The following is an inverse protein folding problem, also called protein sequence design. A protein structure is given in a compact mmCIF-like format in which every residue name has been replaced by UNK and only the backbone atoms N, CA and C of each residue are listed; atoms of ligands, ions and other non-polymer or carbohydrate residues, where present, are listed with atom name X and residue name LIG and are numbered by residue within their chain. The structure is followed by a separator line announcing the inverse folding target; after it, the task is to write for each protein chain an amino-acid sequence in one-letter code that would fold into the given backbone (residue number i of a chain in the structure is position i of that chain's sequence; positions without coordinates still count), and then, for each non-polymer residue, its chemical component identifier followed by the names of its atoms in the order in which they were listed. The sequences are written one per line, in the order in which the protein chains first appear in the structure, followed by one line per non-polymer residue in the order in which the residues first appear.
data_IF_805684061463
#
_entry.id   IF_805684061463
#
_cell.length_a   1.000
_cell.length_b   1.000
_cell.length_c   1.000
_cell.angle_alpha   90.00
_cell.angle_beta   90.00
_cell.angle_gamma   90.00
#
_symmetry.space_group_name_H-M   'P 1'
#
loop_
_entity.id
_entity.type
_entity.pdbx_description
1 polymer ?
#
# COMPACT_ATOMS: atom_id res chain seq x y z
N UNK A 1 -20.39 -70.85 4.43
CA UNK A 1 -20.72 -69.20 5.27
C UNK A 1 -19.43 -68.85 4.86
N UNK A 2 -17.96 -68.97 4.93
CA UNK A 2 -17.07 -68.09 5.04
C UNK A 2 -16.95 -66.70 4.02
N UNK A 3 -16.83 -67.29 2.74
CA UNK A 3 -17.36 -66.81 1.70
C UNK A 3 -17.70 -65.51 1.31
N UNK A 4 -18.67 -65.27 1.80
CA UNK A 4 -19.74 -63.75 2.35
C UNK A 4 -19.59 -62.93 3.25
N UNK A 5 -18.92 -63.29 4.23
CA UNK A 5 -18.78 -62.57 5.08
C UNK A 5 -17.30 -61.22 4.70
N UNK A 6 -16.28 -62.04 3.68
CA UNK A 6 -15.38 -61.34 3.53
C UNK A 6 -15.38 -60.45 2.28
N UNK A 7 -16.38 -60.79 1.34
CA UNK A 7 -17.31 -59.60 0.52
C UNK A 7 -17.89 -58.32 1.20
N UNK A 8 -19.15 -58.13 2.16
CA UNK A 8 -19.16 -57.44 3.14
C UNK A 8 -18.23 -56.46 3.87
N UNK A 9 -17.32 -57.07 4.14
CA UNK A 9 -15.84 -56.23 4.74
C UNK A 9 -15.08 -55.91 3.92
N UNK A 10 -14.81 -56.15 2.74
CA UNK A 10 -14.13 -55.24 1.80
C UNK A 10 -15.17 -54.14 0.80
N UNK A 11 -16.16 -54.40 1.08
CA UNK A 11 -17.16 -53.35 0.20
C UNK A 11 -17.10 -52.27 1.70
N UNK A 12 -17.06 -52.58 2.93
CA UNK A 12 -17.24 -51.47 3.75
C UNK A 12 -15.97 -50.64 3.87
N UNK A 13 -14.89 -51.47 3.91
CA UNK A 13 -13.56 -50.86 3.97
C UNK A 13 -13.14 -50.20 2.44
N UNK A 14 -13.99 -50.34 1.26
CA UNK A 14 -13.56 -49.35 0.16
C UNK A 14 -14.43 -48.13 0.36
N UNK A 15 -15.78 -48.83 0.87
CA UNK A 15 -16.56 -47.59 1.00
C UNK A 15 -15.99 -46.41 1.64
N UNK A 16 -15.49 -46.61 3.07
CA UNK A 16 -14.33 -45.97 3.64
C UNK A 16 -13.49 -45.37 3.41
N UNK A 17 -12.50 -46.00 2.16
CA UNK A 17 -11.43 -45.65 1.82
C UNK A 17 -11.96 -44.47 0.87
N UNK A 18 -12.78 -44.15 0.03
CA UNK A 18 -13.62 -43.28 -0.48
C UNK A 18 -13.73 -42.21 0.06
N UNK A 19 -14.68 -42.34 0.88
CA UNK A 19 -15.11 -41.17 2.21
C UNK A 19 -13.74 -39.90 2.50
N UNK A 20 -12.73 -41.10 2.57
CA UNK A 20 -10.99 -40.82 3.21
C UNK A 20 -10.53 -40.28 2.25
N UNK A 21 -10.38 -40.15 1.12
CA UNK A 21 -9.82 -39.75 0.08
C UNK A 21 -10.70 -38.32 -0.57
N UNK A 22 -11.62 -38.39 0.09
CA UNK A 22 -12.76 -37.11 -0.79
C UNK A 22 -12.65 -36.12 0.26
N UNK A 23 -12.12 -36.80 2.06
CA UNK A 23 -11.83 -35.01 2.79
C UNK A 23 -10.26 -34.97 2.50
N UNK A 24 -9.90 -35.79 2.59
CA UNK A 24 -7.71 -35.38 2.03
C UNK A 24 -7.91 -34.87 0.89
N UNK A 25 -8.38 -34.56 -0.10
CA UNK A 25 -8.77 -33.77 -1.41
C UNK A 25 -8.91 -32.20 -1.01
N UNK A 26 -10.00 -32.19 -0.04
CA UNK A 26 -10.06 -30.62 0.46
C UNK A 26 -8.67 -30.07 1.16
N UNK A 27 -8.17 -30.98 2.35
CA UNK A 27 -6.76 -30.68 2.52
C UNK A 27 -5.87 -29.99 2.12
N UNK A 28 -5.65 -30.78 0.31
CA UNK A 28 -4.44 -30.33 -0.43
C UNK A 28 -4.81 -28.72 -0.90
N UNK A 29 -5.99 -28.33 -1.59
CA UNK A 29 -6.46 -27.66 -1.84
C UNK A 29 -6.14 -26.07 -0.66
N UNK A 30 -6.17 -26.30 0.50
CA UNK A 30 -5.49 -25.65 1.51
C UNK A 30 -4.04 -25.25 2.03
N UNK A 31 -3.58 -26.52 1.26
CA UNK A 31 -1.84 -26.50 2.08
C UNK A 31 -1.12 -26.01 0.50
N UNK A 32 -2.06 -26.16 -0.80
CA UNK A 32 -1.06 -25.90 -2.24
C UNK A 32 -1.26 -24.90 -2.85
N UNK A 33 -1.52 -23.78 -2.10
CA UNK A 33 -1.77 -22.17 -2.97
C UNK A 33 0.02 -21.47 -3.23
N UNK A 34 0.83 -22.52 -4.00
CA UNK A 34 1.89 -21.46 -3.90
C UNK A 34 2.26 -20.61 -4.63
N UNK A 35 1.10 -19.81 -4.85
CA UNK A 35 1.42 -18.58 -5.54
C UNK A 35 1.60 -17.15 -4.97
N UNK A 36 0.88 -17.02 -4.08
CA UNK A 36 0.64 -15.58 -3.09
C UNK A 36 1.95 -15.45 -1.55
N UNK A 37 2.77 -15.85 -1.76
CA UNK A 37 3.75 -15.46 -0.79
C UNK A 37 4.83 -14.87 -1.34
N UNK A 38 4.93 -13.47 -1.91
CA UNK A 38 5.80 -12.77 -2.19
C UNK A 38 6.56 -12.43 -1.15
N UNK A 39 7.94 -12.13 -1.15
CA UNK A 39 8.86 -11.46 0.33
C UNK A 39 9.23 -10.40 -0.26
N UNK A 40 9.59 -9.20 0.64
CA UNK A 40 10.30 -8.01 0.40
C UNK A 40 10.74 -8.00 1.94
N UNK A 41 12.00 -8.06 2.24
CA UNK A 41 12.76 -8.04 3.56
C UNK A 41 11.89 -9.08 4.72
N UNK A 42 11.51 -8.45 5.41
CA UNK A 42 10.81 -9.05 6.63
C UNK A 42 9.37 -9.73 6.52
N UNK A 43 8.39 -8.83 5.19
CA UNK A 43 7.16 -8.85 4.96
C UNK A 43 6.84 -9.69 4.54
N UNK A 44 5.99 -10.27 3.93
CA UNK A 44 5.18 -11.18 3.40
C UNK A 44 4.13 -10.55 3.21
N UNK A 45 3.51 -10.71 1.14
CA UNK A 45 3.04 -10.37 0.43
C UNK A 45 1.97 -11.30 -0.22
N UNK A 46 0.72 -11.11 -0.52
CA UNK A 46 -0.47 -11.97 -0.73
C UNK A 46 -0.44 -10.80 -2.18
N UNK A 47 -0.90 -11.81 -3.06
CA UNK A 47 -1.80 -11.00 -4.42
C UNK A 47 -3.19 -10.59 -4.47
N UNK A 48 -3.34 -9.79 -4.21
CA UNK A 48 -5.26 -9.93 -4.89
C UNK A 48 -5.74 -9.14 -6.05
N UNK A 49 -6.95 -9.01 -6.09
CA UNK A 49 -7.93 -8.26 -7.57
C UNK A 49 -7.19 -6.99 -7.59
N UNK A 50 -6.46 -6.44 -6.71
CA UNK A 50 -6.29 -4.45 -6.47
C UNK A 50 -4.62 -4.42 -6.38
N UNK A 51 -4.09 -5.74 -6.56
CA UNK A 51 -2.70 -5.52 -6.16
C UNK A 51 -2.15 -6.23 -5.57
N UNK A 52 -1.73 -5.83 -3.98
CA UNK A 52 -0.48 -6.37 -3.32
C UNK A 52 -0.82 -6.21 -1.77
N UNK A 53 -1.33 -7.41 -0.86
CA UNK A 53 -1.77 -7.29 0.62
C UNK A 53 -0.64 -7.48 1.43
N UNK A 54 -0.06 -6.61 2.48
CA UNK A 54 0.64 -7.34 3.38
C UNK A 54 -0.33 -7.08 5.01
N UNK A 55 0.45 -7.91 6.15
CA UNK A 55 -0.04 -7.36 7.37
C UNK A 55 0.71 -6.51 7.67
N UNK A 56 0.29 -5.47 8.49
CA UNK A 56 1.53 -4.01 9.42
C UNK A 56 0.58 -4.38 10.52
N UNK A 57 1.48 -4.43 11.51
CA UNK A 57 0.46 -4.43 13.61
C UNK A 57 -0.73 -5.28 13.43
N UNK A 58 -0.67 -6.29 12.59
CA UNK A 58 -2.19 -6.94 12.82
C UNK A 58 -2.74 -6.93 11.33
N UNK A 59 -2.92 -5.40 10.98
CA UNK A 59 -4.10 -4.88 10.33
C UNK A 59 -3.49 -5.64 8.46
N UNK A 60 -4.45 -5.57 7.44
CA UNK A 60 -4.15 -6.29 6.63
C UNK A 60 -4.43 -4.78 5.75
N UNK A 61 -3.03 -4.44 4.86
CA UNK A 61 -3.04 -3.03 4.52
C UNK A 61 -2.71 -3.49 2.84
N UNK A 62 -3.38 -2.84 1.92
CA UNK A 62 -3.01 -2.91 0.56
C UNK A 62 -2.50 -1.80 -0.07
N UNK A 63 -1.54 -2.36 -1.32
CA UNK A 63 -1.44 -1.47 -2.30
C UNK A 63 -1.20 -1.85 -3.27
N UNK A 64 -1.04 -1.26 -4.57
CA UNK A 64 -1.13 -1.59 -5.85
C UNK A 64 0.06 -1.60 -6.67
N UNK A 65 1.25 -1.40 -5.64
CA UNK A 65 2.44 -1.83 -6.02
C UNK A 65 3.49 -2.51 -5.24
N UNK A 66 3.82 -3.22 -5.86
CA UNK A 66 5.00 -4.08 -4.81
C UNK A 66 6.19 -3.49 -4.49
N UNK A 67 6.82 -3.57 -3.74
CA UNK A 67 7.96 -2.79 -3.08
C UNK A 67 9.27 -2.64 -4.35
N UNK A 68 9.74 -3.75 -4.76
CA UNK A 68 10.63 -3.89 -5.67
C UNK A 68 10.74 -2.81 -6.99
N UNK A 69 9.24 -2.98 -7.17
CA UNK A 69 8.90 -2.22 -8.06
C UNK A 69 9.15 -0.77 -8.21
N UNK A 70 9.15 -0.40 -6.52
CA UNK A 70 9.55 1.30 -6.28
C UNK A 70 10.91 1.55 -6.25
N UNK A 71 11.79 0.54 -6.28
CA UNK A 71 13.10 1.01 -5.86
C UNK A 71 13.98 2.00 -6.83
N UNK A 72 12.94 1.87 -8.11
CA UNK A 72 13.63 3.34 -8.87
C UNK A 72 13.29 4.39 -8.30
N UNK A 73 12.28 4.57 -7.47
CA UNK A 73 11.60 6.16 -6.40
C UNK A 73 12.94 6.32 -5.61
N UNK A 74 14.03 7.18 -6.07
CA UNK A 74 14.88 7.04 -5.18
C UNK A 74 14.33 8.79 -4.29
N UNK A 75 14.53 8.03 -3.11
CA UNK A 75 14.02 9.13 -2.02
C UNK A 75 15.25 9.35 -1.24
N UNK A 76 16.02 10.62 -1.15
CA UNK A 76 17.04 10.89 -0.07
C UNK A 76 17.02 11.05 1.10
N UNK A 77 18.20 10.62 1.87
CA UNK A 77 18.30 9.80 3.11
C UNK A 77 17.81 11.42 3.97
N UNK A 78 17.94 12.58 3.78
CA UNK A 78 17.12 13.46 4.63
C UNK A 78 15.98 13.53 4.38
N UNK A 79 15.40 13.28 3.49
CA UNK A 79 14.29 13.04 3.69
C UNK A 79 13.33 11.73 4.19
N UNK A 80 14.03 10.83 4.19
CA UNK A 80 13.52 9.53 5.38
C UNK A 80 13.67 10.25 6.59
N UNK A 81 14.81 10.61 6.97
CA UNK A 81 15.63 11.46 8.51
C UNK A 81 13.58 12.47 8.80
N UNK A 82 13.57 12.92 7.89
CA UNK A 82 12.26 13.91 8.55
C UNK A 82 11.11 13.39 8.53
N UNK A 83 10.52 12.30 7.34
CA UNK A 83 9.21 11.74 7.61
C UNK A 83 9.44 11.05 8.60
N UNK A 84 10.49 10.14 9.14
CA UNK A 84 10.64 9.60 10.33
C UNK A 84 10.28 10.24 11.76
N UNK A 85 11.14 11.31 11.61
CA UNK A 85 11.23 11.95 13.10
C UNK A 85 10.00 13.24 13.07
N UNK A 86 9.13 13.04 12.08
CA UNK A 86 7.75 13.90 11.99
C UNK A 86 6.90 13.58 12.79
N UNK A 87 5.73 14.65 13.14
CA UNK A 87 4.91 13.91 14.41
C UNK A 87 4.01 13.98 14.03
N UNK A 88 3.76 14.82 13.08
CA UNK A 88 2.48 14.60 11.25
C UNK A 88 3.00 15.00 10.12
N UNK A 89 2.15 14.79 9.58
CA UNK A 89 2.48 15.22 7.75
C UNK A 89 1.46 16.20 7.53
N UNK A 90 1.53 17.06 6.48
CA UNK A 90 0.42 18.60 5.52
C UNK A 90 0.74 17.64 4.34
N UNK A 91 0.00 17.00 3.62
CA UNK A 91 -0.34 16.81 2.29
C UNK A 91 -0.71 18.22 1.51
N UNK A 92 0.27 18.98 0.54
CA UNK A 92 -0.24 20.04 0.19
C UNK A 92 -0.26 20.04 -1.72
N UNK A 93 -1.58 20.47 -2.33
CA UNK A 93 -1.72 20.29 -3.77
C UNK A 93 -2.44 21.54 -4.14
N UNK A 94 -2.20 21.63 -6.16
CA UNK A 94 -2.84 22.85 -6.21
C UNK A 94 -4.02 22.64 -6.77
N UNK A 95 -5.18 23.59 -5.86
CA UNK A 95 -6.84 23.00 -6.37
C UNK A 95 -7.32 23.94 -8.06
N UNK A 96 -6.14 24.52 -8.15
CA UNK A 96 -6.50 24.76 -9.71
C UNK A 96 -5.70 23.53 -11.23
N UNK A 97 -5.15 22.83 -10.52
CA UNK A 97 -4.95 21.30 -11.66
C UNK A 97 -5.92 21.23 -12.50
N UNK A 98 -5.86 20.38 -13.45
CA UNK A 98 -7.02 19.86 -14.04
C UNK A 98 -7.94 19.20 -13.72
N UNK A 99 -9.03 19.04 -13.81
CA UNK A 99 -9.87 17.81 -13.28
C UNK A 99 -9.55 16.63 -13.22
N UNK A 100 -8.69 16.36 -14.13
CA UNK A 100 -8.11 14.86 -14.29
C UNK A 100 -7.38 14.50 -12.69
N UNK A 101 -6.52 15.65 -12.36
CA UNK A 101 -5.12 15.65 -11.73
C UNK A 101 -5.89 15.54 -10.99
N UNK A 102 -6.71 16.28 -9.98
CA UNK A 102 -7.97 16.39 -9.16
C UNK A 102 -8.57 15.32 -8.15
N UNK A 103 -8.84 14.34 -9.11
CA UNK A 103 -9.33 12.96 -8.78
C UNK A 103 -8.15 12.05 -8.36
N UNK A 104 -7.12 12.03 -8.65
CA UNK A 104 -6.39 11.54 -8.29
C UNK A 104 -5.45 11.78 -6.88
N UNK A 105 -5.25 13.53 -6.83
CA UNK A 105 -5.12 14.15 -6.06
C UNK A 105 -5.62 13.70 -4.79
N UNK A 106 -7.09 13.58 -4.85
CA UNK A 106 -8.39 13.39 -4.01
C UNK A 106 -7.47 11.87 -3.62
N UNK A 107 -7.36 10.99 -4.47
CA UNK A 107 -7.59 9.60 -4.01
C UNK A 107 -6.48 9.56 -3.38
N UNK A 108 -5.04 9.96 -3.25
CA UNK A 108 -4.01 10.07 -2.93
C UNK A 108 -4.29 10.65 -1.58
N UNK A 109 -4.86 11.88 -1.42
CA UNK A 109 -5.28 12.43 -0.02
C UNK A 109 -5.94 11.91 1.24
N UNK A 110 -7.32 10.81 0.49
CA UNK A 110 -7.35 9.89 0.76
C UNK A 110 -7.42 8.82 1.42
N UNK A 111 -6.11 7.90 0.64
CA UNK A 111 -5.48 6.96 0.79
C UNK A 111 -4.53 7.32 1.61
N UNK A 112 -3.77 8.57 2.10
CA UNK A 112 -2.12 8.87 3.16
C UNK A 112 -3.48 8.97 4.33
N UNK A 113 -4.47 9.84 4.14
CA UNK A 113 -5.42 9.78 5.26
C UNK A 113 -5.59 8.80 6.40
N UNK A 114 -5.75 7.56 5.81
CA UNK A 114 -6.53 6.12 6.30
C UNK A 114 -5.43 5.30 6.62
N UNK A 115 -3.97 5.36 5.57
CA UNK A 115 -2.95 4.63 5.38
C UNK A 115 -1.95 4.98 6.18
N UNK A 116 -1.49 6.30 6.25
CA UNK A 116 -0.22 6.62 6.77
C UNK A 116 -0.44 7.11 8.27
N UNK A 117 0.68 6.03 8.72
CA UNK A 117 0.48 5.38 10.34
C UNK A 117 0.55 6.74 11.62
N UNK A 118 0.78 8.26 10.86
CA UNK A 118 0.99 9.59 11.33
C UNK A 118 -0.25 9.89 10.82
N UNK A 119 -0.69 11.66 12.30
CA UNK A 119 -1.72 12.60 11.68
C UNK A 119 -1.01 13.04 10.05
N UNK A 120 -2.30 13.64 9.10
CA UNK A 120 -1.95 13.75 8.14
C UNK A 120 -2.90 15.15 8.20
N UNK A 121 -2.30 16.47 7.78
CA UNK A 121 -3.11 17.29 7.56
C UNK A 121 -3.05 18.18 6.03
N UNK A 122 -4.09 19.11 6.24
CA UNK A 122 -4.18 19.16 4.53
C UNK A 122 -3.84 21.01 4.02
N UNK A 123 -3.44 21.02 3.20
CA UNK A 123 -3.79 22.50 2.35
C UNK A 123 -3.49 22.62 1.03
N UNK A 124 -4.17 23.95 0.44
CA UNK A 124 -4.06 24.31 -1.04
C UNK A 124 -3.09 25.32 -1.43
N UNK A 125 -2.67 24.90 -2.32
CA UNK A 125 -1.31 26.33 -2.38
C UNK A 125 -1.79 27.49 -2.65
N UNK A 126 -3.44 27.60 -3.13
CA UNK A 126 -4.34 28.95 -2.98
C UNK A 126 -5.68 28.43 -3.28
N UNK A 127 -6.54 29.52 -2.66
CA UNK A 127 -7.75 29.79 -2.75
C UNK A 127 -8.55 29.59 -3.62
N UNK A 128 -9.41 28.31 -2.62
CA UNK A 128 -10.27 27.87 -4.24
C UNK A 128 -11.93 27.64 -3.64
N UNK A 129 -13.02 27.91 -4.39
CA UNK A 129 -14.21 27.96 -4.58
C UNK A 129 -14.09 26.07 -4.24
N UNK A 130 -14.09 25.18 -4.46
CA UNK A 130 -14.14 23.91 -4.58
C UNK A 130 -13.66 23.58 -2.93
N UNK A 131 -12.73 24.17 -2.27
CA UNK A 131 -11.86 23.14 -1.70
C UNK A 131 -12.06 24.03 -0.49
N UNK A 132 -12.62 23.92 0.63
CA UNK A 132 -12.55 24.78 1.96
C UNK A 132 -11.49 24.36 2.67
N UNK A 133 -10.49 24.42 2.48
CA UNK A 133 -9.07 23.93 3.43
C UNK A 133 -8.53 25.09 3.36
N UNK A 134 -6.95 25.45 4.53
CA UNK A 134 -7.23 26.09 4.26
C UNK A 134 -5.71 26.31 3.71
N UNK A 135 -4.99 27.95 2.81
CA UNK A 135 -4.19 28.17 2.13
C UNK A 135 -2.90 27.69 2.59
N UNK A 136 -1.58 27.05 2.22
CA UNK A 136 -0.41 26.56 3.06
C UNK A 136 0.26 26.88 1.89
N UNK A 137 2.00 26.89 2.31
CA UNK A 137 3.32 27.15 1.29
C UNK A 137 4.68 26.35 1.80
N UNK A 138 5.32 25.81 1.23
CA UNK A 138 6.12 25.32 1.57
C UNK A 138 7.00 26.20 2.83
N UNK A 139 6.58 27.32 3.23
CA UNK A 139 7.03 28.29 3.98
C UNK A 139 6.89 28.06 5.64
N UNK A 140 5.35 27.13 5.16
CA UNK A 140 4.68 26.75 6.40
C UNK A 140 5.20 25.69 7.41
N UNK A 141 6.24 25.29 6.78
CA UNK A 141 6.51 23.47 7.33
C UNK A 141 7.49 23.92 8.60
N UNK A 142 7.74 22.77 9.33
CA UNK A 142 8.36 22.54 10.40
C UNK A 142 9.20 21.26 10.38
N UNK A 143 9.91 21.20 11.03
CA UNK A 143 10.60 19.47 11.25
C UNK A 143 9.81 18.51 11.77
N UNK A 144 8.64 18.87 12.71
CA UNK A 144 7.61 18.50 12.93
C UNK A 144 6.46 18.12 12.81
N UNK A 145 6.27 19.07 11.76
CA UNK A 145 5.33 19.08 10.40
C UNK A 145 5.91 19.02 8.89
N UNK A 146 6.51 18.14 8.43
CA UNK A 146 6.65 18.15 7.27
C UNK A 146 5.62 18.49 6.31
N UNK A 147 6.28 19.63 5.01
CA UNK A 147 5.10 19.25 3.92
C UNK A 147 5.36 18.36 2.62
N UNK A 148 4.64 17.77 2.23
CA UNK A 148 4.51 16.91 0.93
C UNK A 148 3.56 17.74 -0.24
N UNK A 149 4.07 18.42 -0.72
CA UNK A 149 3.86 19.35 -2.04
C UNK A 149 3.54 18.41 -3.00
N UNK A 150 2.11 18.01 -3.73
CA UNK A 150 2.42 17.10 -4.75
C UNK A 150 2.19 18.21 -5.75
N UNK A 151 3.20 18.22 -7.18
CA UNK A 151 3.32 18.80 -8.36
C UNK A 151 3.05 18.10 -9.49
N UNK A 152 2.15 18.35 -10.25
CA UNK A 152 1.77 17.12 -11.42
C UNK A 152 2.93 17.74 -12.52
N UNK A 153 3.52 16.98 -13.03
CA UNK A 153 5.05 17.89 -14.04
C UNK A 153 5.05 16.35 -14.95
N UNK A 154 5.90 16.59 -15.60
CA UNK A 154 6.40 15.75 -17.14
C UNK A 154 7.26 14.83 -16.24
N UNK A 155 8.49 15.16 -15.11
CA UNK A 155 9.35 14.36 -15.03
C UNK A 155 9.00 13.94 -13.76
N UNK A 156 9.48 13.11 -12.76
CA UNK A 156 9.41 12.04 -12.00
C UNK A 156 10.68 13.00 -11.18
N UNK A 157 10.49 14.00 -10.05
CA UNK A 157 11.26 14.04 -9.24
C UNK A 157 10.69 14.00 -7.66
N UNK A 158 11.88 14.00 -6.59
CA UNK A 158 11.48 14.17 -5.28
C UNK A 158 12.89 14.73 -4.49
N UNK A 159 12.16 15.82 -4.14
CA UNK A 159 13.19 17.12 -3.64
C UNK A 159 12.52 17.43 -2.35
N UNK A 160 13.79 18.02 -1.51
CA UNK A 160 13.63 18.65 -0.02
C UNK A 160 13.98 20.17 -0.20
N UNK A 161 12.86 21.10 -0.04
CA UNK A 161 13.74 21.99 0.02
C UNK A 161 12.75 22.51 1.45
N UNK A 162 13.70 22.91 2.68
CA UNK A 162 13.96 23.55 3.78
C UNK A 162 12.46 22.83 4.79
N UNK A 163 12.65 20.98 4.60
CA UNK A 163 11.34 20.53 4.86
C UNK A 163 9.84 20.31 3.92
N UNK A 164 10.23 21.02 3.08
CA UNK A 164 8.83 20.81 2.04
C UNK A 164 9.51 19.48 1.00
N UNK A 165 9.09 18.71 1.40
CA UNK A 165 8.71 17.23 0.26
C UNK A 165 8.22 17.95 -0.68
N UNK A 166 8.96 18.60 -1.97
CA UNK A 166 8.30 18.62 -3.38
C UNK A 166 8.17 17.95 -4.06
N UNK A 167 7.09 16.86 -4.48
CA UNK A 167 7.33 15.38 -5.61
C UNK A 167 6.85 16.14 -6.80
N UNK A 168 7.20 16.24 -8.05
CA UNK A 168 7.04 15.94 -9.21
C UNK A 168 6.43 14.72 -9.85
N UNK A 169 5.76 14.75 -10.38
CA UNK A 169 5.43 13.31 -11.21
C UNK A 169 3.78 13.54 -11.68
N UNK A 170 4.20 12.41 -12.68
CA UNK A 170 3.08 12.16 -14.00
C UNK A 170 1.92 11.80 -12.61
N UNK A 171 0.80 12.19 -13.38
CA UNK A 171 -0.67 11.29 -13.15
C UNK A 171 -0.61 10.10 -12.18
N UNK A 172 0.19 8.97 -13.30
CA UNK A 172 -0.03 7.37 -13.63
C UNK A 172 1.07 7.35 -12.51
N UNK A 173 2.17 8.37 -11.85
CA UNK A 173 3.07 7.76 -10.89
C UNK A 173 2.84 8.01 -9.50
N UNK A 174 1.47 8.68 -9.58
CA UNK A 174 1.56 9.59 -8.43
C UNK A 174 1.42 8.30 -7.13
N UNK A 175 0.06 7.10 -7.62
CA UNK A 175 0.11 6.34 -6.60
C UNK A 175 1.36 5.51 -6.27
N UNK A 176 1.97 5.26 -7.54
CA UNK A 176 3.60 4.74 -7.12
C UNK A 176 4.23 5.16 -6.16
N UNK A 177 4.09 6.61 -6.35
CA UNK A 177 4.93 7.56 -5.08
C UNK A 177 4.45 7.67 -3.66
N UNK A 178 2.83 7.59 -4.01
CA UNK A 178 2.21 7.26 -2.17
C UNK A 178 2.51 5.99 -2.07
N UNK A 179 2.42 4.79 -2.29
CA UNK A 179 3.00 3.23 -2.19
C UNK A 179 4.23 3.31 -1.35
N UNK A 180 5.34 4.14 -2.26
CA UNK A 180 6.52 4.33 -1.64
C UNK A 180 6.98 4.59 -0.50
N UNK A 181 6.01 6.09 -0.56
CA UNK A 181 6.20 7.17 1.15
C UNK A 181 5.01 6.22 2.26
N UNK A 182 4.37 5.26 1.99
CA UNK A 182 3.71 4.29 2.88
C UNK A 182 4.82 3.15 3.61
N UNK A 183 4.95 3.15 2.41
CA UNK A 183 6.28 1.81 2.48
C UNK A 183 7.29 2.24 3.44
N UNK A 184 8.02 3.75 3.23
CA UNK A 184 9.10 4.27 4.11
C UNK A 184 8.46 4.22 5.64
N UNK A 185 7.42 4.92 5.53
CA UNK A 185 6.37 5.31 7.30
C UNK A 185 6.49 4.25 8.00
N UNK A 186 6.34 3.06 7.28
CA UNK A 186 6.07 1.62 7.80
C UNK A 186 7.51 0.38 8.36
N UNK A 187 8.54 1.13 7.52
CA UNK A 187 9.58 0.78 7.80
C UNK A 187 9.98 -0.31 7.11
N UNK A 188 9.14 -0.69 5.65
CA UNK A 188 9.41 -1.78 4.75
C UNK A 188 10.25 -1.40 3.55
N UNK A 189 10.22 -0.48 3.36
CA UNK A 189 11.60 0.12 2.23
C UNK A 189 12.33 1.23 3.18
N UNK A 190 13.62 0.96 3.14
CA UNK A 190 14.57 2.21 3.67
C UNK A 190 15.51 2.91 2.44
#
# INVERSE_FOLDING_TARGET
MRKEKNKKIFLIGFALFIVLSMTLSIFAVILDNPQDNLKYGKQKFTITNTGYSTKINGKAMEFTSYPSELEYLNISSDIKQLLGNAQAITFLFDPNSSKEDLVYLDSARFDLQNKYPKPVLYGITQSSLTYNIPELSCSNTTTYNPIIFFNISSSLSITNNNNCIIINSKLRELIAVENRLLYQAYGIMS
#
